data_IF_963464068454
#
_entry.id   IF_963464068454
#
_cell.length_a   1.000
_cell.length_b   1.000
_cell.length_c   1.000
_cell.angle_alpha   90.00
_cell.angle_beta   90.00
_cell.angle_gamma   90.00
#
_symmetry.space_group_name_H-M   'P 1'
#
loop_
_entity.id
_entity.type
_entity.pdbx_description
1 polymer ?
#
# COMPACT_ATOMS: atom_id res chain seq x y z
N UNK A 1 20.77 -51.63 18.17
CA UNK A 1 21.24 -50.80 17.51
C UNK A 1 20.30 -49.63 17.20
N UNK A 2 19.36 -48.76 18.14
CA UNK A 2 18.46 -48.44 18.18
C UNK A 2 18.55 -46.92 18.72
N UNK A 3 19.77 -46.25 19.09
CA UNK A 3 19.82 -45.15 19.45
C UNK A 3 20.57 -43.96 18.90
N UNK A 4 20.88 -43.78 17.78
CA UNK A 4 21.84 -42.81 17.30
C UNK A 4 21.23 -41.81 16.67
N UNK A 5 19.91 -41.78 15.87
CA UNK A 5 19.19 -41.14 15.34
C UNK A 5 18.32 -39.98 15.74
N UNK A 6 18.20 -40.53 17.35
CA UNK A 6 16.94 -39.63 17.81
C UNK A 6 17.76 -38.14 18.31
N UNK A 7 18.83 -38.74 18.63
CA UNK A 7 19.73 -37.00 19.10
C UNK A 7 20.86 -36.03 18.18
N UNK A 8 20.20 -36.66 17.28
CA UNK A 8 20.99 -35.49 15.80
C UNK A 8 19.88 -34.66 15.54
N UNK A 9 18.86 -35.48 15.51
CA UNK A 9 17.32 -34.51 14.56
C UNK A 9 16.91 -33.98 15.35
N UNK A 10 17.12 -33.86 17.25
CA UNK A 10 17.19 -33.12 18.09
C UNK A 10 18.04 -32.09 17.85
N UNK A 11 19.07 -32.38 17.64
CA UNK A 11 20.11 -31.17 17.82
C UNK A 11 20.32 -30.74 16.67
N UNK A 12 19.78 -30.79 15.77
CA UNK A 12 19.67 -30.34 14.14
C UNK A 12 18.06 -29.33 14.82
N UNK A 13 17.05 -29.73 15.19
CA UNK A 13 16.13 -28.69 15.49
C UNK A 13 16.17 -27.26 16.58
N UNK A 14 17.21 -27.72 17.18
CA UNK A 14 17.60 -26.75 18.85
C UNK A 14 18.64 -25.91 17.56
N UNK A 15 19.13 -25.95 17.04
CA UNK A 15 20.32 -25.16 15.83
C UNK A 15 19.39 -24.36 15.43
N UNK A 16 18.27 -25.04 14.64
CA UNK A 16 17.36 -24.04 13.55
C UNK A 16 16.54 -23.41 14.37
N UNK A 17 15.97 -23.17 15.59
CA UNK A 17 15.47 -22.84 16.54
C UNK A 17 16.41 -21.47 17.18
N UNK A 18 17.10 -21.60 17.24
CA UNK A 18 18.45 -20.68 17.75
C UNK A 18 18.98 -19.54 17.22
N UNK A 19 18.97 -20.23 15.36
CA UNK A 19 19.18 -19.56 14.36
C UNK A 19 18.69 -18.32 13.82
N UNK A 20 16.91 -18.50 14.26
CA UNK A 20 16.10 -17.83 13.72
C UNK A 20 15.83 -16.46 14.46
N UNK A 21 16.65 -16.20 15.77
CA UNK A 21 17.13 -14.46 16.66
C UNK A 21 18.03 -13.53 16.52
N UNK A 22 18.63 -13.90 14.98
CA UNK A 22 18.96 -12.37 14.60
C UNK A 22 17.97 -11.46 14.86
N UNK A 23 18.61 -10.06 15.60
CA UNK A 23 17.73 -9.17 15.62
C UNK A 23 18.16 -8.56 13.68
N UNK A 24 16.82 -8.29 13.38
CA UNK A 24 17.16 -7.26 12.24
C UNK A 24 18.19 -6.38 12.09
N UNK A 25 18.55 -5.70 11.42
CA UNK A 25 19.49 -4.39 11.37
C UNK A 25 18.87 -3.72 11.31
N UNK A 26 18.59 -3.12 12.35
CA UNK A 26 17.32 -1.77 12.29
C UNK A 26 17.52 -1.24 11.01
N UNK A 27 16.57 -0.89 10.41
CA UNK A 27 16.27 0.01 9.37
C UNK A 27 16.22 1.71 9.51
N UNK A 28 17.17 2.01 8.98
CA UNK A 28 17.67 3.00 9.18
C UNK A 28 16.68 4.05 9.27
N UNK A 29 15.76 4.73 10.29
CA UNK A 29 14.57 5.35 10.53
C UNK A 29 14.41 6.90 9.26
N UNK A 30 14.35 6.95 8.75
CA UNK A 30 13.95 8.23 7.64
C UNK A 30 13.02 9.04 8.27
N UNK A 31 13.31 10.20 8.59
CA UNK A 31 12.47 11.27 9.11
C UNK A 31 12.42 12.61 8.51
N UNK A 32 11.47 13.04 7.72
CA UNK A 32 10.63 13.79 6.95
C UNK A 32 11.55 15.18 7.07
N UNK A 33 11.82 15.73 8.31
CA UNK A 33 12.43 16.91 8.74
C UNK A 33 13.81 17.13 7.99
N UNK A 34 14.19 16.07 8.16
CA UNK A 34 15.71 15.73 7.80
C UNK A 34 16.27 15.40 6.10
N UNK A 35 15.10 15.15 5.33
CA UNK A 35 15.26 15.05 4.06
C UNK A 35 15.87 16.10 3.46
N UNK A 36 16.60 16.71 2.30
CA UNK A 36 17.12 17.65 1.64
C UNK A 36 15.86 18.19 0.52
N UNK A 37 15.72 19.01 0.58
CA UNK A 37 14.92 19.82 -0.22
C UNK A 37 15.62 19.97 -1.74
N UNK A 38 15.47 18.69 -1.87
CA UNK A 38 16.61 18.56 -3.53
C UNK A 38 15.70 18.71 -4.84
N UNK A 39 14.10 18.67 -4.81
CA UNK A 39 13.40 18.12 -5.54
C UNK A 39 12.21 19.44 -5.83
N UNK A 40 12.07 19.97 -6.43
CA UNK A 40 11.17 21.26 -7.00
C UNK A 40 10.00 20.32 -7.36
N UNK A 41 8.49 20.52 -6.79
CA UNK A 41 7.39 19.80 -7.03
C UNK A 41 6.21 21.09 -7.64
N UNK A 42 6.23 20.88 -8.34
CA UNK A 42 4.93 21.42 -9.00
C UNK A 42 3.22 20.68 -9.51
N UNK A 43 2.36 21.15 -9.09
CA UNK A 43 1.35 20.37 -9.36
C UNK A 43 0.82 21.45 -10.22
N UNK A 44 -0.64 20.89 -10.82
CA UNK A 44 -1.40 21.62 -12.12
C UNK A 44 -2.73 22.24 -11.23
N UNK A 45 -2.79 21.62 -10.09
CA UNK A 45 -4.23 22.17 -9.04
C UNK A 45 -3.44 22.95 -7.97
N UNK A 46 -4.57 24.13 -8.36
CA UNK A 46 -4.41 25.16 -7.52
C UNK A 46 -4.64 25.01 -5.85
N UNK A 47 -3.96 25.91 -4.99
CA UNK A 47 -3.94 25.47 -3.69
C UNK A 47 -5.62 25.21 -3.44
N UNK A 48 -6.27 24.71 -2.75
CA UNK A 48 -7.52 24.55 -2.34
C UNK A 48 -8.74 24.37 -3.18
N UNK A 49 -7.73 23.94 -4.57
CA UNK A 49 -9.11 23.59 -5.25
C UNK A 49 -9.48 22.08 -4.91
N UNK A 50 -10.96 21.63 -4.92
CA UNK A 50 -11.05 20.48 -4.65
C UNK A 50 -11.29 19.48 -6.49
N UNK A 51 -10.43 18.63 -5.64
CA UNK A 51 -10.31 17.71 -7.20
C UNK A 51 -11.37 16.42 -6.99
N UNK A 52 -11.92 15.90 -8.12
CA UNK A 52 -12.42 14.94 -7.82
C UNK A 52 -12.43 13.94 -8.89
N UNK A 53 -11.90 12.23 -7.62
CA UNK A 53 -11.09 11.78 -8.09
C UNK A 53 -11.94 10.42 -9.10
N UNK A 54 -10.89 10.04 -10.27
CA UNK A 54 -11.66 9.23 -11.67
C UNK A 54 -12.66 10.11 -12.94
N UNK A 55 -12.37 11.48 -12.65
CA UNK A 55 -12.68 12.72 -13.39
C UNK A 55 -12.28 13.98 -13.60
N UNK A 56 -11.23 14.11 -12.91
CA UNK A 56 -10.09 15.35 -12.72
C UNK A 56 -8.69 14.68 -12.91
N UNK A 57 -7.93 14.71 -13.82
CA UNK A 57 -6.98 14.31 -14.53
C UNK A 57 -5.41 15.31 -13.55
N UNK A 58 -4.96 15.17 -12.47
CA UNK A 58 -3.76 15.70 -11.53
C UNK A 58 -2.41 16.01 -12.70
N UNK A 59 -2.07 16.03 -13.07
CA UNK A 59 -0.66 16.82 -13.56
C UNK A 59 0.29 16.89 -12.59
N UNK A 60 1.74 16.08 -11.83
CA UNK A 60 2.22 16.70 -10.84
C UNK A 60 4.23 16.37 -11.79
N UNK A 61 4.77 17.56 -12.08
CA UNK A 61 5.51 17.79 -12.67
C UNK A 61 7.15 17.75 -11.29
N UNK A 62 8.05 17.33 -11.49
CA UNK A 62 8.82 17.48 -10.19
C UNK A 62 10.69 17.62 -11.15
N UNK A 63 11.34 18.72 -10.72
CA UNK A 63 12.83 18.84 -11.75
C UNK A 63 13.43 18.90 -10.40
N UNK A 64 14.77 18.59 -10.52
CA UNK A 64 15.91 19.14 -9.30
C UNK A 64 16.19 20.82 -9.21
N UNK A 65 15.90 20.70 -8.02
CA UNK A 65 16.22 22.46 -7.09
C UNK A 65 17.69 22.63 -7.94
N UNK A 66 17.66 23.83 -8.66
CA UNK A 66 19.06 24.62 -8.94
C UNK A 66 20.64 24.81 -7.85
N UNK A 67 19.43 24.61 -6.60
CA UNK A 67 20.76 24.55 -5.11
C UNK A 67 21.46 23.62 -5.82
N UNK A 68 21.25 22.22 -5.62
CA UNK A 68 21.90 21.06 -5.74
C UNK A 68 23.15 21.33 -6.92
N UNK A 69 24.34 20.59 -6.29
CA UNK A 69 25.07 20.52 -7.13
C UNK A 69 25.16 19.57 -8.42
N UNK A 70 25.86 20.06 -9.55
CA UNK A 70 26.25 19.96 -10.87
C UNK A 70 26.04 18.09 -10.71
N UNK A 71 25.45 17.04 -10.64
CA UNK A 71 25.93 15.77 -10.88
C UNK A 71 25.25 15.26 -9.43
N UNK A 72 24.76 15.63 -8.57
CA UNK A 72 23.54 15.11 -7.78
C UNK A 72 22.75 13.74 -8.22
N UNK A 73 21.98 14.18 -9.68
CA UNK A 73 20.80 13.17 -10.18
C UNK A 73 21.45 12.20 -10.06
N UNK A 74 22.73 11.24 -9.89
CA UNK A 74 23.10 10.13 -9.69
C UNK A 74 23.41 9.61 -8.83
N UNK A 75 22.68 10.62 -6.90
CA UNK A 75 22.75 9.87 -5.96
C UNK A 75 21.10 9.62 -6.09
N UNK A 76 20.07 10.07 -6.77
CA UNK A 76 18.75 9.85 -6.47
C UNK A 76 18.51 8.82 -7.42
N UNK A 77 18.64 7.51 -7.35
CA UNK A 77 18.25 6.28 -8.36
C UNK A 77 16.52 5.90 -8.28
N UNK A 78 16.12 6.76 -6.99
CA UNK A 78 14.59 6.03 -6.77
C UNK A 78 13.82 7.33 -6.17
N UNK A 79 12.46 7.43 -7.25
CA UNK A 79 12.06 8.24 -6.78
C UNK A 79 10.89 7.90 -6.48
N UNK A 80 10.17 8.37 -5.28
CA UNK A 80 8.63 8.10 -4.87
C UNK A 80 7.99 9.65 -4.75
N UNK A 81 6.70 9.02 -5.38
CA UNK A 81 5.59 10.21 -5.40
C UNK A 81 4.79 9.90 -4.80
N UNK A 82 4.12 10.41 -3.43
CA UNK A 82 3.05 9.98 -3.07
C UNK A 82 1.80 10.86 -2.89
N UNK A 83 0.96 10.44 -2.90
CA UNK A 83 -0.49 11.63 -2.73
C UNK A 83 -1.03 11.75 -1.48
N UNK A 84 -0.56 12.74 -0.58
CA UNK A 84 -0.74 13.01 0.83
C UNK A 84 -2.32 13.49 1.33
N UNK A 85 -3.08 13.38 2.13
CA UNK A 85 -4.11 14.12 2.77
C UNK A 85 -3.92 15.32 3.18
N UNK A 86 -4.84 16.51 2.43
CA UNK A 86 -5.09 17.64 3.22
C UNK A 86 -5.06 17.83 4.86
N UNK A 87 -4.39 18.80 5.75
CA UNK A 87 -4.53 19.14 6.93
C UNK A 87 -6.10 18.97 7.75
N UNK A 88 -7.03 20.13 6.49
CA UNK A 88 -8.39 19.87 6.90
C UNK A 88 -9.04 18.45 7.17
N UNK A 89 -8.98 17.62 6.23
CA UNK A 89 -9.13 15.91 6.20
C UNK A 89 -8.53 14.99 6.94
N UNK A 90 -7.36 15.40 7.60
CA UNK A 90 -6.67 14.94 8.96
C UNK A 90 -7.41 15.14 10.09
N UNK A 91 -8.43 16.20 10.45
CA UNK A 91 -9.30 16.17 11.54
C UNK A 91 -10.14 15.19 12.18
N UNK A 92 -9.68 15.18 13.18
CA UNK A 92 -10.73 14.00 14.06
C UNK A 92 -10.69 12.53 13.15
N UNK A 93 -9.69 12.09 12.65
CA UNK A 93 -9.47 10.80 11.83
C UNK A 93 -7.90 10.17 12.78
N UNK A 94 -7.74 10.05 13.21
CA UNK A 94 -6.20 8.76 13.96
C UNK A 94 -5.65 7.88 12.72
N UNK A 95 -6.69 7.21 11.90
CA UNK A 95 -5.84 6.82 10.95
C UNK A 95 -5.37 7.59 9.35
N UNK A 96 -5.44 8.90 9.15
CA UNK A 96 -4.96 9.66 8.75
C UNK A 96 -3.80 10.60 8.98
N UNK A 97 -3.54 10.23 10.10
CA UNK A 97 -2.53 11.57 11.17
C UNK A 97 -0.99 11.51 9.85
N UNK A 98 -0.13 12.71 10.20
CA UNK A 98 0.83 12.76 9.60
C UNK A 98 2.26 12.43 10.86
N UNK A 99 3.02 12.10 10.11
CA UNK A 99 4.23 11.47 11.33
C UNK A 99 5.34 11.82 10.74
N UNK A 100 6.34 12.22 11.40
CA UNK A 100 7.58 12.54 10.99
C UNK A 100 8.22 11.41 10.24
N UNK A 101 8.04 9.92 11.23
CA UNK A 101 8.62 8.66 10.72
C UNK A 101 8.29 8.54 9.12
N UNK A 102 8.89 8.72 8.13
CA UNK A 102 8.21 8.21 6.57
C UNK A 102 7.46 6.93 6.40
N UNK A 103 8.13 5.90 7.50
CA UNK A 103 7.63 4.70 7.64
C UNK A 103 6.00 4.24 8.36
N UNK A 104 6.08 5.41 9.60
CA UNK A 104 4.84 5.61 10.09
C UNK A 104 3.65 6.04 9.70
N UNK A 105 4.31 7.06 8.81
CA UNK A 105 3.30 8.25 8.51
C UNK A 105 2.10 7.44 7.46
N UNK A 106 0.80 8.57 7.88
CA UNK A 106 -0.23 7.64 7.15
C UNK A 106 -1.01 8.28 6.57
N UNK A 107 -0.39 9.87 6.83
CA UNK A 107 -1.05 10.74 5.81
C UNK A 107 -0.90 10.88 4.21
N UNK A 108 0.59 9.71 3.90
CA UNK A 108 0.84 9.81 2.47
C UNK A 108 0.31 8.39 2.14
N UNK A 109 -0.78 7.55 1.87
CA UNK A 109 -0.69 6.61 2.05
C UNK A 109 -0.97 5.80 0.13
N UNK A 110 -1.37 6.80 -0.98
CA UNK A 110 -1.67 6.85 -2.17
C UNK A 110 -0.08 6.87 -2.71
N UNK A 111 -0.03 5.90 -3.53
CA UNK A 111 1.49 5.95 -4.07
C UNK A 111 0.85 6.18 -5.65
N UNK A 112 1.59 7.13 -5.77
CA UNK A 112 1.19 7.68 -7.51
C UNK A 112 2.32 6.37 -8.20
N UNK A 113 3.80 6.96 -7.73
CA UNK A 113 4.89 6.15 -9.04
C UNK A 113 5.95 5.90 -7.93
N UNK A 114 6.56 4.89 -8.30
CA UNK A 114 7.72 4.58 -7.77
C UNK A 114 8.51 4.13 -8.53
N UNK A 115 9.36 4.77 -9.35
CA UNK A 115 10.23 4.52 -10.28
C UNK A 115 11.71 4.87 -9.89
N UNK A 116 12.63 4.08 -11.01
CA UNK A 116 13.82 4.46 -11.31
C UNK A 116 13.52 4.86 -12.96
N UNK A 117 13.92 6.15 -13.08
CA UNK A 117 14.34 6.84 -14.66
C UNK A 117 12.46 7.54 -15.05
N UNK A 118 12.94 7.91 -16.33
CA UNK A 118 12.13 9.11 -16.52
C UNK A 118 10.88 9.34 -17.46
N UNK A 119 9.89 8.21 -17.16
CA UNK A 119 8.70 7.94 -18.16
C UNK A 119 7.70 7.62 -17.20
N UNK A 120 6.36 8.44 -17.27
CA UNK A 120 4.91 7.96 -16.67
C UNK A 120 4.16 7.32 -17.65
N UNK A 121 3.61 6.91 -16.98
CA UNK A 121 2.40 6.62 -17.79
C UNK A 121 1.07 6.55 -16.19
N UNK A 122 0.09 7.38 -16.64
CA UNK A 122 -0.90 7.54 -15.50
C UNK A 122 -2.00 7.23 -15.56
N UNK A 123 -1.85 5.53 -14.71
CA UNK A 123 -3.12 4.79 -14.58
C UNK A 123 -3.94 4.90 -13.77
N UNK A 124 -4.89 5.41 -14.70
CA UNK A 124 -6.22 6.35 -13.71
C UNK A 124 -6.54 5.14 -11.98
N UNK A 125 -6.76 5.78 -11.49
CA UNK A 125 -7.38 5.40 -10.25
C UNK A 125 -8.70 5.05 -10.36
N UNK A 126 -9.01 4.10 -11.26
CA UNK A 126 -10.64 3.44 -11.42
C UNK A 126 -11.29 2.90 -10.26
N UNK A 127 -12.07 3.38 -9.72
CA UNK A 127 -12.97 2.82 -8.13
C UNK A 127 -13.25 1.11 -8.57
N UNK A 128 -12.80 0.81 -9.13
CA UNK A 128 -13.09 -0.55 -9.46
C UNK A 128 -11.89 -1.99 -9.06
N UNK A 129 -11.99 -1.34 -7.63
CA UNK A 129 -11.34 -2.51 -6.51
C UNK A 129 -11.72 -3.75 -6.74
N UNK A 130 -10.39 -4.62 -7.69
CA UNK A 130 -10.56 -6.24 -7.25
C UNK A 130 -11.62 -6.81 -6.27
N UNK A 131 -11.25 -6.34 -5.13
CA UNK A 131 -12.28 -6.96 -3.59
C UNK A 131 -13.48 -6.93 -4.36
N UNK A 132 -14.11 -5.67 -4.60
CA UNK A 132 -15.44 -5.83 -4.72
C UNK A 132 -16.26 -6.14 -5.14
N UNK A 133 -15.69 -6.55 -6.36
CA UNK A 133 -15.96 -7.23 -8.06
C UNK A 133 -16.41 -9.03 -7.19
N UNK A 134 -15.22 -9.32 -6.37
CA UNK A 134 -14.90 -10.68 -5.56
C UNK A 134 -16.40 -10.48 -5.01
N UNK A 135 -16.60 -10.03 -4.07
CA UNK A 135 -17.54 -9.72 -2.94
C UNK A 135 -18.59 -9.69 -3.59
N UNK A 136 -19.24 -8.97 -4.37
CA UNK A 136 -20.33 -9.29 -5.29
C UNK A 136 -20.61 -10.53 -6.27
N UNK A 137 -19.84 -11.20 -6.64
CA UNK A 137 -19.59 -12.40 -7.05
C UNK A 137 -20.66 -13.46 -5.91
N UNK A 138 -19.56 -13.39 -4.89
CA UNK A 138 -20.18 -14.39 -3.71
C UNK A 138 -21.17 -14.12 -3.46
N UNK A 139 -21.79 -12.69 -2.92
CA UNK A 139 -23.09 -12.27 -2.83
C UNK A 139 -24.00 -12.72 -3.28
N UNK A 140 -23.78 -12.56 -4.69
CA UNK A 140 -25.07 -12.99 -5.96
C UNK A 140 -24.96 -14.26 -5.87
N UNK A 141 -23.92 -15.47 -5.79
CA UNK A 141 -24.35 -16.58 -5.99
C UNK A 141 -25.30 -17.19 -4.72
N UNK A 142 -24.70 -16.67 -3.66
CA UNK A 142 -25.67 -17.17 -2.21
C UNK A 142 -26.75 -17.03 -2.18
N UNK A 143 -26.94 -15.63 -2.62
CA UNK A 143 -28.47 -15.35 -2.80
C UNK A 143 -29.32 -16.34 -3.49
N UNK A 144 -28.80 -16.62 -5.10
CA UNK A 144 -29.23 -17.79 -5.87
C UNK A 144 -29.86 -19.29 -5.44
N UNK A 145 -28.52 -19.59 -4.45
CA UNK A 145 -28.48 -20.85 -3.55
C UNK A 145 -29.65 -20.75 -2.54
N UNK A 146 -29.69 -19.89 -2.10
CA UNK A 146 -30.52 -19.71 -1.02
C UNK A 146 -31.88 -20.02 -1.45
N UNK A 147 -32.28 -19.41 -2.26
CA UNK A 147 -33.57 -19.25 -3.32
C UNK A 147 -34.39 -20.24 -3.88
N UNK A 148 -32.95 -21.34 -4.52
CA UNK A 148 -33.42 -23.00 -4.80
C UNK A 148 -33.38 -23.49 -3.93
N UNK A 149 -32.63 -23.41 -2.56
CA UNK A 149 -32.76 -24.51 -1.39
C UNK A 149 -34.01 -24.29 -1.04
N UNK A 150 -35.27 -22.96 -0.66
CA UNK A 150 -36.11 -22.79 -0.06
C UNK A 150 -37.22 -22.81 -1.28
N UNK A 151 -36.89 -23.28 -2.53
CA UNK A 151 -37.68 -23.50 -3.15
C UNK A 151 -37.86 -25.51 -3.66
N UNK A 152 -36.84 -25.90 -3.21
CA UNK A 152 -36.97 -27.23 -3.02
C UNK A 152 -37.41 -27.69 -1.45
N UNK A 153 -37.20 -27.40 -0.31
CA UNK A 153 -37.94 -27.11 0.89
C UNK A 153 -39.47 -27.29 0.74
N UNK A 154 -39.87 -26.00 0.00
CA UNK A 154 -41.44 -26.13 -0.05
C UNK A 154 -42.19 -26.93 -1.53
N UNK A 155 -41.51 -27.22 -1.97
CA UNK A 155 -41.97 -28.62 -3.02
C UNK A 155 -41.77 -29.96 -2.24
N UNK A 156 -41.00 -30.05 -1.61
CA UNK A 156 -40.83 -31.52 -0.53
C UNK A 156 -42.12 -30.98 0.25
N UNK A 157 -42.54 -29.77 1.26
CA UNK A 157 -43.34 -29.71 2.30
C UNK A 157 -44.60 -29.65 0.72
N UNK A 158 -45.05 -29.57 0.23
CA UNK A 158 -46.38 -29.85 -0.72
C UNK A 158 -46.75 -31.22 -0.98
N UNK A 159 -45.72 -32.21 -0.99
CA UNK A 159 -45.62 -33.94 -1.87
C UNK A 159 -45.84 -34.80 -0.48
N UNK A 160 -45.84 -33.81 0.64
CA UNK A 160 -46.00 -35.07 1.90
C UNK A 160 -47.29 -34.56 2.63
#
# INVERSE_FOLDING_TARGET
>A
MAGRQGAVVFSLLAAVLLGACLPAPAAAVVHLSTLPKALAVTASAKPAQVVHAGVDTLTVTWSLNTTEPAGADNAYKNVKVSLCYAPASQKDRGWRKSNDDLSKDKSCQFKLTQQAGAAFDVAGITGIHASIKVAAGVFSAFSVAALAFFFVVENRKKNK
#
